data_IF_628153870042
#
_entry.id   IF_628153870042
#
_cell.length_a   1.000
_cell.length_b   1.000
_cell.length_c   1.000
_cell.angle_alpha   90.00
_cell.angle_beta   90.00
_cell.angle_gamma   90.00
#
_symmetry.space_group_name_H-M   'P 1'
#
loop_
_entity.id
_entity.type
_entity.pdbx_description
1 polymer ?
#
# COMPACT_ATOMS: atom_id res chain seq x y z
N UNK A 1 25.63 14.49 6.12
CA UNK A 1 24.54 14.58 7.11
C UNK A 1 23.73 13.26 5.97
N UNK A 2 23.38 12.14 5.99
CA UNK A 2 22.76 11.24 5.54
C UNK A 2 20.93 11.61 6.11
N UNK A 3 20.46 12.20 5.07
CA UNK A 3 18.91 12.26 5.64
C UNK A 3 18.22 10.74 5.53
N UNK A 4 18.01 10.40 6.73
CA UNK A 4 17.32 9.30 6.83
C UNK A 4 15.92 9.42 5.73
N UNK A 5 15.98 8.97 4.94
CA UNK A 5 14.68 8.88 3.81
C UNK A 5 13.67 8.12 4.69
N UNK A 6 12.80 8.50 5.71
CA UNK A 6 11.69 7.84 6.47
C UNK A 6 11.06 6.84 5.95
N UNK A 7 11.19 5.45 6.29
CA UNK A 7 10.30 4.90 5.57
C UNK A 7 9.07 5.24 5.42
N UNK A 8 8.09 5.09 3.96
CA UNK A 8 6.49 5.00 3.83
C UNK A 8 5.70 4.59 4.51
N UNK A 9 5.93 3.21 4.80
CA UNK A 9 5.00 2.44 5.76
C UNK A 9 5.47 2.59 7.28
N UNK A 10 6.41 3.21 8.03
CA UNK A 10 6.49 3.72 8.83
C UNK A 10 5.45 5.62 9.35
N UNK A 11 5.85 6.09 8.50
CA UNK A 11 5.21 6.88 8.28
C UNK A 11 3.84 7.10 8.25
N UNK A 12 3.07 5.92 7.43
CA UNK A 12 1.76 5.35 7.24
C UNK A 12 1.34 4.56 8.75
N UNK A 13 2.02 4.05 9.38
CA UNK A 13 1.46 2.87 10.45
C UNK A 13 1.16 4.10 11.85
N UNK A 14 2.35 5.19 11.64
CA UNK A 14 2.24 6.59 12.92
C UNK A 14 0.90 7.10 12.41
N UNK A 15 0.42 7.61 11.18
CA UNK A 15 -0.56 8.42 11.01
C UNK A 15 -2.15 7.16 11.24
N UNK A 16 -1.55 6.49 10.80
CA UNK A 16 -2.88 5.23 10.92
C UNK A 16 -2.70 4.29 12.20
N UNK A 17 -3.03 5.04 13.25
CA UNK A 17 -2.73 4.78 14.65
C UNK A 17 -4.13 5.10 15.45
N UNK A 18 -4.03 4.71 16.52
CA UNK A 18 -5.29 5.32 17.67
C UNK A 18 -6.60 5.60 16.78
N UNK A 19 -6.89 7.30 17.47
CA UNK A 19 -8.05 7.35 16.84
C UNK A 19 -8.99 7.20 15.50
N UNK A 20 -7.59 7.37 14.59
CA UNK A 20 -7.88 7.41 12.62
C UNK A 20 -8.24 5.48 12.91
N UNK A 21 -7.34 4.78 13.78
CA UNK A 21 -8.25 3.11 13.28
C UNK A 21 -9.26 2.94 14.15
N UNK A 22 -9.86 3.60 14.99
CA UNK A 22 -11.09 3.91 15.63
C UNK A 22 -12.21 4.07 14.08
N UNK A 23 -11.62 5.39 13.89
CA UNK A 23 -12.72 5.68 12.80
C UNK A 23 -13.01 5.15 11.15
N UNK A 24 -11.66 4.97 11.02
CA UNK A 24 -12.07 3.42 9.80
C UNK A 24 -12.88 1.98 9.94
N UNK A 25 -12.36 1.97 11.33
CA UNK A 25 -13.31 0.64 12.00
C UNK A 25 -14.38 0.78 11.97
N UNK A 26 -15.12 2.33 12.44
CA UNK A 26 -16.42 2.50 12.36
C UNK A 26 -17.07 2.12 10.73
N UNK A 27 -15.98 3.12 10.42
CA UNK A 27 -16.64 3.00 8.98
C UNK A 27 -16.52 1.60 7.66
N UNK A 28 -15.80 0.66 8.06
CA UNK A 28 -15.78 -0.88 7.98
C UNK A 28 -17.39 -1.51 8.34
N UNK A 29 -16.98 -1.31 9.39
CA UNK A 29 -18.25 -2.22 10.47
C UNK A 29 -16.98 -2.47 11.68
N UNK A 30 -16.12 -2.99 11.48
CA UNK A 30 -15.24 -3.80 12.09
C UNK A 30 -14.66 -3.28 13.35
N UNK A 31 -14.27 -3.71 14.33
CA UNK A 31 -14.10 -3.18 16.26
C UNK A 31 -12.16 -3.34 15.67
N UNK A 32 -11.64 -1.79 16.71
CA UNK A 32 -10.66 -1.63 16.39
C UNK A 32 -8.90 -2.40 15.98
N UNK A 33 -9.41 -3.95 16.74
CA UNK A 33 -8.29 -4.34 17.01
C UNK A 33 -8.07 -5.20 15.17
N UNK A 34 -9.05 -5.68 14.96
CA UNK A 34 -9.40 -6.21 13.67
C UNK A 34 -8.90 -5.20 12.94
N UNK A 35 -9.41 -4.14 12.98
CA UNK A 35 -9.05 -2.89 11.64
C UNK A 35 -7.92 -2.68 11.80
N UNK A 36 -7.10 -2.63 12.90
CA UNK A 36 -5.60 -2.34 13.10
C UNK A 36 -4.49 -3.70 12.52
N UNK A 37 -5.01 -5.01 12.71
CA UNK A 37 -4.01 -5.74 11.95
C UNK A 37 -4.15 -6.25 10.72
N UNK A 38 -5.62 -5.70 10.17
CA UNK A 38 -5.90 -5.15 8.49
C UNK A 38 -5.27 -4.44 7.68
N UNK A 39 -4.97 -3.15 8.81
CA UNK A 39 -4.04 -2.09 7.79
C UNK A 39 -2.85 -2.40 8.30
N UNK A 40 -2.19 -3.27 8.87
CA UNK A 40 -0.76 -3.52 9.10
C UNK A 40 -0.56 -4.40 8.18
N UNK A 41 -1.24 -5.43 7.75
CA UNK A 41 -1.79 -6.02 6.50
C UNK A 41 -1.34 -5.50 5.18
N UNK A 42 -2.45 -4.89 5.05
CA UNK A 42 -3.13 -3.93 3.99
C UNK A 42 -1.63 -3.16 2.97
N UNK A 43 -1.09 -2.28 4.30
CA UNK A 43 -0.34 -1.20 4.08
C UNK A 43 0.88 -1.98 2.80
N UNK A 44 1.47 -2.81 3.52
CA UNK A 44 2.63 -3.22 3.12
C UNK A 44 2.15 -4.03 1.49
N UNK A 45 0.97 -4.70 1.24
CA UNK A 45 0.73 -4.97 0.28
C UNK A 45 0.39 -3.60 -1.02
N UNK A 46 -0.54 -2.60 -0.74
CA UNK A 46 -0.08 -1.89 -1.34
C UNK A 46 1.62 -1.27 -1.91
N UNK A 47 2.25 -1.11 -0.90
CA UNK A 47 3.15 -0.37 -1.54
C UNK A 47 4.03 -1.27 -2.12
N UNK A 48 4.06 -2.84 -1.60
CA UNK A 48 4.55 -3.78 -2.92
C UNK A 48 4.13 -3.91 -4.42
N UNK A 49 2.46 -3.62 -4.54
CA UNK A 49 1.84 -3.55 -5.71
C UNK A 49 1.83 -2.21 -6.37
N UNK A 50 2.44 -0.56 -5.48
CA UNK A 50 2.38 0.25 -6.68
C UNK A 50 4.12 0.39 -6.68
N UNK A 51 5.13 -0.62 -6.34
CA UNK A 51 6.47 -1.12 -6.25
C UNK A 51 6.59 -1.48 -7.53
N UNK A 52 5.64 -2.21 -7.54
CA UNK A 52 5.44 -3.14 -9.02
C UNK A 52 4.78 -2.52 -9.94
N UNK A 53 3.78 -1.76 -10.37
CA UNK A 53 3.47 -0.68 -10.66
C UNK A 53 4.87 0.68 -11.43
N UNK A 54 5.18 0.71 -10.16
CA UNK A 54 6.81 2.06 -10.70
C UNK A 54 7.23 1.03 -11.33
N UNK A 55 8.33 -0.01 -11.27
CA UNK A 55 9.00 -1.42 -12.15
C UNK A 55 8.41 -0.93 -13.46
N UNK A 56 7.15 -1.38 -13.81
CA UNK A 56 6.70 -1.72 -15.24
C UNK A 56 7.09 -0.13 -15.99
N UNK A 57 7.96 -0.18 -17.42
CA UNK A 57 8.73 0.94 -18.04
C UNK A 57 7.27 1.42 -18.52
N UNK A 58 5.79 0.89 -18.73
CA UNK A 58 4.58 1.35 -19.49
C UNK A 58 3.79 2.06 -18.55
N UNK A 59 4.22 1.38 -17.37
CA UNK A 59 2.97 2.12 -16.23
C UNK A 59 3.62 3.13 -15.17
N UNK A 60 4.94 3.06 -15.30
CA UNK A 60 5.40 3.81 -14.51
C UNK A 60 5.32 5.25 -14.43
N UNK A 61 5.48 6.17 -15.85
CA UNK A 61 5.09 7.17 -16.06
C UNK A 61 3.52 7.55 -15.19
N UNK A 62 2.60 6.95 -15.76
CA UNK A 62 1.55 6.98 -15.00
C UNK A 62 0.98 7.00 -13.77
N UNK A 63 2.02 6.41 -13.04
CA UNK A 63 2.30 6.34 -11.49
C UNK A 63 2.45 7.87 -11.14
N UNK A 64 3.93 8.12 -11.80
CA UNK A 64 4.42 9.28 -11.43
C UNK A 64 4.01 10.61 -11.66
N UNK A 65 2.56 10.80 -12.74
CA UNK A 65 1.83 11.60 -13.17
C UNK A 65 0.90 11.29 -12.24
N UNK A 66 0.39 10.95 -11.80
CA UNK A 66 -0.71 10.45 -10.41
C UNK A 66 -0.21 10.99 -9.28
N UNK A 67 0.64 10.64 -8.79
CA UNK A 67 1.11 11.21 -7.58
C UNK A 67 1.42 12.57 -7.41
N UNK A 68 2.01 13.32 -8.81
CA UNK A 68 2.26 14.74 -8.80
C UNK A 68 1.00 15.41 -8.82
N UNK A 69 0.24 14.75 -10.21
CA UNK A 69 -0.99 16.13 -10.04
C UNK A 69 -2.27 15.97 -9.25
N UNK A 70 -2.89 14.66 -8.70
CA UNK A 70 -3.85 14.32 -8.00
C UNK A 70 -3.76 13.76 -6.67
N UNK A 71 -2.22 13.56 -5.98
CA UNK A 71 -2.15 13.42 -4.81
C UNK A 71 -1.18 14.04 -4.07
N UNK A 72 -1.67 15.60 -3.97
CA UNK A 72 -0.73 16.27 -2.88
C UNK A 72 -0.14 16.13 -1.85
N UNK A 73 -0.58 14.92 -0.78
CA UNK A 73 -0.67 14.96 0.61
C UNK A 73 -1.78 15.74 1.22
N UNK A 74 -3.04 16.03 0.78
CA UNK A 74 -3.81 16.74 1.16
C UNK A 74 -4.68 16.07 1.90
N UNK A 75 -4.82 14.66 1.50
CA UNK A 75 -5.60 13.80 1.83
C UNK A 75 -5.33 12.70 3.16
N UNK A 76 -4.05 12.47 3.79
CA UNK A 76 -3.19 12.82 4.54
C UNK A 76 -2.67 13.70 5.49
N UNK A 77 -2.97 15.18 5.52
CA UNK A 77 -2.95 15.83 6.16
C UNK A 77 -4.54 16.13 6.46
N UNK A 78 -5.06 16.15 5.86
CA UNK A 78 -6.96 16.22 6.52
C UNK A 78 -7.33 14.86 6.35
N UNK A 79 -6.91 13.66 7.17
CA UNK A 79 -7.69 12.18 7.49
C UNK A 79 -9.04 12.54 8.04
N UNK A 80 -9.33 13.23 8.52
CA UNK A 80 -10.48 13.46 9.46
C UNK A 80 -11.53 13.90 8.54
N UNK A 81 -11.45 14.84 7.74
CA UNK A 81 -12.58 15.50 6.44
C UNK A 81 -12.50 14.48 5.59
N UNK A 82 -10.96 13.55 4.75
CA UNK A 82 -11.41 12.25 4.12
C UNK A 82 -12.48 11.28 5.12
N UNK A 83 -12.09 11.02 5.75
CA UNK A 83 -12.36 9.80 6.90
C UNK A 83 -14.23 9.57 7.00
N UNK A 84 -14.36 11.24 6.98
CA UNK A 84 -15.77 11.42 7.61
C UNK A 84 -16.78 11.91 6.21
N UNK A 85 -16.04 11.63 5.00
CA UNK A 85 -16.67 11.62 3.32
C UNK A 85 -16.61 12.87 2.90
N UNK A 86 -16.07 14.13 3.95
CA UNK A 86 -16.16 15.41 3.44
C UNK A 86 -14.82 16.28 2.32
N UNK A 87 -14.41 15.42 1.77
CA UNK A 87 -13.31 15.44 0.38
C UNK A 87 -13.79 14.85 -0.61
N UNK A 88 -13.64 15.24 -1.53
CA UNK A 88 -14.03 14.79 -3.30
C UNK A 88 -12.94 15.32 -4.42
N UNK A 89 -13.40 14.82 -5.37
CA UNK A 89 -11.84 14.64 -6.34
C UNK A 89 -11.57 13.25 -6.79
N UNK A 90 -10.56 13.90 -7.39
CA UNK A 90 -9.58 12.81 -7.76
C UNK A 90 -9.04 11.71 -6.69
N UNK A 91 -7.99 12.73 -5.73
CA UNK A 91 -7.32 12.23 -4.92
C UNK A 91 -7.85 11.51 -4.10
N UNK A 92 -9.28 11.19 -3.59
CA UNK A 92 -10.22 10.57 -2.54
C UNK A 92 -10.77 9.30 -3.42
N UNK A 93 -10.50 9.15 -4.95
CA UNK A 93 -10.57 8.21 -5.67
C UNK A 93 -9.92 6.55 -5.18
N UNK A 94 -10.30 6.17 -4.33
CA UNK A 94 -9.90 4.96 -4.15
C UNK A 94 -10.42 3.59 -4.74
N UNK A 95 -11.62 3.48 -5.03
CA UNK A 95 -11.84 2.53 -5.77
C UNK A 95 -11.11 2.65 -7.48
N UNK A 96 -10.55 3.37 -7.89
CA UNK A 96 -9.97 3.98 -9.02
C UNK A 96 -8.62 3.40 -9.18
N UNK A 97 -7.91 4.05 -7.96
CA UNK A 97 -6.38 3.44 -7.42
C UNK A 97 -6.52 1.87 -7.32
N UNK A 98 -7.35 1.54 -6.34
CA UNK A 98 -7.45 0.04 -6.14
C UNK A 98 -7.31 -1.25 -7.54
N UNK A 99 -8.62 -0.59 -8.22
CA UNK A 99 -8.63 -1.20 -9.50
C UNK A 99 -7.77 -0.81 -10.63
N UNK A 100 -6.33 -0.14 -10.61
CA UNK A 100 -5.41 0.03 -11.32
C UNK A 100 -4.52 -0.38 -10.93
N UNK A 101 -4.19 -0.32 -9.92
CA UNK A 101 -2.88 -0.89 -8.59
C UNK A 101 -3.00 -2.36 -8.33
N UNK A 102 -4.05 -3.11 -8.09
CA UNK A 102 -4.32 -4.91 -8.02
C UNK A 102 -4.93 -5.20 -9.33
N UNK A 103 -5.63 -4.66 -10.24
CA UNK A 103 -6.51 -5.27 -10.67
C UNK A 103 -7.16 -6.57 -10.66
N UNK A 104 -6.65 -7.40 -11.63
CA UNK A 104 -7.51 -8.66 -11.18
C UNK A 104 -6.88 -9.37 -9.41
N UNK A 105 -5.72 -8.88 -9.43
CA UNK A 105 -5.21 -9.71 -8.08
C UNK A 105 -6.08 -9.28 -6.95
N UNK A 106 -6.65 -8.36 -7.64
CA UNK A 106 -7.72 -6.99 -6.16
C UNK A 106 -8.76 -8.29 -5.17
N UNK A 107 -9.32 -9.56 -5.99
CA UNK A 107 -10.39 -10.39 -5.34
C UNK A 107 -9.35 -11.44 -4.50
N UNK A 108 -8.44 -11.81 -4.89
CA UNK A 108 -7.25 -12.64 -3.90
C UNK A 108 -6.38 -11.69 -3.21
N UNK A 109 -6.07 -10.32 -3.18
CA UNK A 109 -5.76 -9.66 -1.81
C UNK A 109 -6.65 -9.72 -0.95
N UNK A 110 -8.09 -9.28 -1.26
CA UNK A 110 -9.18 -9.22 -0.25
C UNK A 110 -9.37 -10.51 0.60
N UNK A 111 -9.36 -11.57 -0.40
CA UNK A 111 -9.46 -13.25 0.16
C UNK A 111 -8.65 -13.51 1.15
N UNK A 112 -7.09 -12.81 0.94
CA UNK A 112 -6.25 -13.07 2.18
C UNK A 112 -5.69 -11.99 2.90
N UNK A 113 -6.00 -11.07 2.70
CA UNK A 113 -6.43 -10.12 3.62
C UNK A 113 -7.60 -10.34 4.73
N UNK A 114 -8.65 -10.87 4.52
CA UNK A 114 -9.83 -11.76 5.65
C UNK A 114 -9.60 -12.37 6.17
N UNK A 115 -8.67 -13.10 5.85
CA UNK A 115 -8.26 -14.46 6.08
C UNK A 115 -6.91 -14.22 7.61
N UNK A 116 -5.96 -13.43 7.31
CA UNK A 116 -4.77 -12.91 7.92
C UNK A 116 -5.64 -12.02 8.91
N UNK A 117 -6.59 -10.75 8.55
CA UNK A 117 -6.87 -10.22 9.92
C UNK A 117 -8.34 -10.52 10.88
N UNK A 118 -9.13 -11.72 10.20
CA UNK A 118 -10.50 -12.39 10.56
C UNK A 118 -11.20 -11.12 10.43
N UNK A 119 -11.48 -10.10 9.61
CA UNK A 119 -12.00 -9.34 9.13
C UNK A 119 -13.30 -9.65 7.83
N UNK A 120 -14.35 -9.99 7.47
CA UNK A 120 -14.86 -10.30 6.76
C UNK A 120 -14.60 -9.73 4.92
N UNK A 121 -14.94 -10.41 3.97
CA UNK A 121 -14.39 -10.20 2.83
C UNK A 121 -14.69 -7.96 2.34
N UNK A 122 -16.52 -8.59 2.68
CA UNK A 122 -16.43 -6.60 2.76
C UNK A 122 -16.48 -5.72 4.25
N UNK A 123 -15.74 -6.18 4.70
CA UNK A 123 -14.93 -5.50 5.65
C UNK A 123 -13.70 -4.69 4.62
N UNK A 124 -12.80 -5.84 4.57
CA UNK A 124 -11.63 -5.89 3.40
C UNK A 124 -11.77 -5.13 1.99
N UNK A 125 -12.53 -5.62 1.48
CA UNK A 125 -13.29 -4.91 0.17
C UNK A 125 -13.93 -3.30 -0.10
N UNK A 126 -14.09 -2.76 1.48
CA UNK A 126 -13.82 -1.38 1.62
C UNK A 126 -13.17 -0.59 2.09
N UNK A 127 -12.08 -1.44 2.82
CA UNK A 127 -10.76 -0.90 3.72
C UNK A 127 -9.60 -0.39 2.14
N UNK A 128 -9.63 -1.58 1.39
CA UNK A 128 -8.47 -1.29 0.68
C UNK A 128 -8.96 0.46 -0.20
N UNK A 129 -9.70 0.83 -0.60
CA UNK A 129 -10.28 1.85 -1.42
C UNK A 129 -10.03 2.94 -0.53
N UNK A 130 -9.97 2.89 1.10
CA UNK A 130 -9.92 4.04 2.35
C UNK A 130 -8.53 4.00 2.10
N UNK A 131 -7.96 3.24 2.50
CA UNK A 131 -5.97 3.15 2.53
C UNK A 131 -5.79 3.94 1.00
N UNK A 132 -5.98 3.12 -0.30
CA UNK A 132 -5.33 3.63 -1.27
C UNK A 132 -5.03 5.10 -1.26
N UNK A 133 -5.86 6.25 -1.09
CA UNK A 133 -5.54 6.96 -1.09
C UNK A 133 -4.80 7.85 -0.01
N UNK A 134 -4.77 7.49 0.71
CA UNK A 134 -3.99 7.98 2.27
C UNK A 134 -2.19 7.34 1.40
N UNK A 135 -2.07 6.00 1.50
CA UNK A 135 -0.58 5.42 1.03
C UNK A 135 -0.53 6.66 -0.49
N UNK A 136 -1.05 7.15 -1.58
CA UNK A 136 -0.46 7.86 -2.29
C UNK A 136 -0.41 9.08 -2.34
N UNK A 137 -1.25 10.08 -1.12
CA UNK A 137 -0.87 10.86 -0.50
C UNK A 137 0.14 11.20 0.08
N UNK A 138 0.39 10.30 1.03
CA UNK A 138 1.82 10.23 1.80
C UNK A 138 3.21 9.92 0.60
N UNK A 139 2.75 9.41 -0.47
CA UNK A 139 3.80 9.33 -1.69
C UNK A 139 4.12 10.87 -2.24
N UNK A 140 2.42 11.17 -2.62
CA UNK A 140 3.15 12.60 -3.12
C UNK A 140 3.39 13.82 -1.77
N UNK A 141 3.06 13.73 -0.78
CA UNK A 141 3.38 14.35 0.19
C UNK A 141 5.53 14.27 0.56
N UNK A 142 5.72 13.31 0.57
CA UNK A 142 7.39 13.03 0.57
C UNK A 142 7.89 13.02 -1.03
N UNK A 143 7.38 13.31 -1.82
CA UNK A 143 7.77 13.30 -3.03
C UNK A 143 8.12 14.93 -2.78
N UNK A 144 7.61 15.95 -2.68
CA UNK A 144 7.27 17.29 -2.66
C UNK A 144 7.84 17.69 -1.48
N UNK A 145 8.06 16.68 -0.54
CA UNK A 145 9.43 17.24 0.83
C UNK A 145 10.53 17.26 0.01
N UNK A 146 10.87 16.68 -1.02
CA UNK A 146 12.30 15.87 -1.03
C UNK A 146 12.35 14.93 -0.17
N UNK A 147 11.86 14.13 0.58
CA UNK A 147 12.13 13.29 1.48
C UNK A 147 11.82 11.66 0.25
N UNK A 148 11.04 11.76 -0.90
CA UNK A 148 11.33 10.82 -2.05
C UNK A 148 10.97 11.08 -3.03
N UNK A 149 12.35 10.72 -4.42
CA UNK A 149 12.32 10.72 -5.50
C UNK A 149 11.71 10.09 -6.08
N UNK A 150 10.65 10.54 -7.26
CA UNK A 150 9.81 9.42 -7.97
C UNK A 150 10.70 8.51 -9.08
N UNK A 151 12.25 9.06 -9.56
CA UNK A 151 12.86 8.11 -9.41
C UNK A 151 13.73 6.58 -8.98
N UNK A 152 13.66 6.83 -7.77
CA UNK A 152 13.99 6.10 -6.69
C UNK A 152 12.87 4.89 -6.42
N UNK A 153 11.64 5.46 -6.90
CA UNK A 153 10.27 5.22 -5.47
C UNK A 153 10.47 3.45 -5.28
N UNK A 154 10.62 3.13 -6.73
CA UNK A 154 10.91 1.56 -6.47
C UNK A 154 11.85 0.92 -5.66
N UNK A 155 12.81 1.42 -5.60
CA UNK A 155 13.82 0.93 -4.73
C UNK A 155 13.14 1.18 -3.28
N UNK A 156 12.25 2.70 -3.08
CA UNK A 156 11.92 2.95 -1.93
C UNK A 156 10.99 1.68 -0.76
N UNK A 157 10.18 1.69 -1.93
CA UNK A 157 8.96 0.50 -1.89
C UNK A 157 9.58 -0.53 -1.92
N UNK A 158 10.16 -1.29 -2.90
CA UNK A 158 11.16 -2.36 -2.22
C UNK A 158 11.44 -2.75 -1.25
N UNK A 159 12.31 -1.85 -0.85
CA UNK A 159 12.92 -1.55 0.71
C UNK A 159 11.81 -1.41 1.73
N UNK A 160 11.19 -1.04 2.02
CA UNK A 160 10.02 -1.07 3.15
C UNK A 160 9.28 -2.30 2.91
N UNK A 161 8.64 -2.98 1.55
CA UNK A 161 7.89 -4.26 1.62
C UNK A 161 8.95 -5.00 2.60
N UNK A 162 10.35 -5.11 1.78
CA UNK A 162 11.43 -6.19 2.40
C UNK A 162 11.19 -6.25 3.96
N UNK A 163 11.40 -4.83 4.23
CA UNK A 163 11.46 -4.77 5.66
C UNK A 163 9.95 -5.57 6.56
N UNK A 164 9.19 -5.32 6.19
CA UNK A 164 7.73 -5.56 6.12
C UNK A 164 7.48 -7.37 6.13
N UNK A 165 8.46 -7.96 5.25
CA UNK A 165 8.22 -9.53 5.07
C UNK A 165 9.34 -10.16 5.76
N UNK A 166 10.46 -9.15 6.34
CA UNK A 166 11.16 -9.55 7.51
C UNK A 166 11.10 -9.39 8.74
N UNK A 167 10.18 -8.36 9.38
CA UNK A 167 9.31 -8.41 10.62
C UNK A 167 8.17 -9.13 10.97
N UNK A 168 7.72 -9.86 9.62
CA UNK A 168 6.14 -10.62 9.75
C UNK A 168 6.67 -11.65 8.45
N UNK A 169 6.99 -12.89 8.84
CA UNK A 169 7.41 -14.15 7.73
C UNK A 169 5.95 -14.54 7.22
N UNK A 170 4.99 -14.20 7.75
CA UNK A 170 4.04 -14.50 7.45
C UNK A 170 3.02 -13.74 6.18
N UNK A 171 3.70 -12.71 6.06
CA UNK A 171 3.29 -11.24 5.22
C UNK A 171 4.02 -11.78 4.15
N UNK A 172 5.03 -12.11 4.01
CA UNK A 172 6.06 -12.65 2.93
C UNK A 172 5.27 -13.40 2.16
N UNK A 173 4.50 -14.66 2.83
CA UNK A 173 3.92 -15.40 1.61
C UNK A 173 2.47 -15.54 1.84
N UNK A 174 1.85 -14.17 2.42
CA UNK A 174 0.65 -13.61 1.21
C UNK A 174 1.23 -12.76 0.31
N UNK A 175 1.96 -11.83 0.57
CA UNK A 175 2.68 -11.05 -0.23
C UNK A 175 3.44 -11.98 -1.97
N UNK A 176 3.98 -13.11 -1.80
CA UNK A 176 4.03 -14.27 -2.52
C UNK A 176 2.86 -14.65 -3.40
N UNK A 177 1.81 -15.12 -2.66
CA UNK A 177 0.53 -15.46 -2.75
C UNK A 177 -0.06 -14.50 -4.04
N UNK A 178 -0.20 -13.45 -3.39
CA UNK A 178 -0.93 -12.40 -3.92
C UNK A 178 -0.24 -11.21 -5.27
N UNK A 179 0.68 -11.60 -5.17
CA UNK A 179 1.62 -10.22 -6.22
C UNK A 179 2.31 -11.23 -7.10
N UNK A 180 3.06 -12.54 -6.54
CA UNK A 180 3.69 -13.52 -7.18
C UNK A 180 3.28 -14.23 -8.71
N UNK A 181 2.02 -13.71 -8.83
CA UNK A 181 0.91 -14.36 -9.83
C UNK A 181 1.24 -16.04 -10.18
N UNK A 182 0.21 -16.31 -10.64
CA UNK A 182 0.01 -18.05 -10.34
C UNK A 182 0.77 -18.94 -11.94
N UNK A 183 1.76 -18.84 -11.15
CA UNK A 183 3.28 -19.62 -11.89
C UNK A 183 3.40 -20.80 -11.04
N UNK A 184 2.63 -21.90 -11.31
CA UNK A 184 2.78 -23.18 -10.83
C UNK A 184 4.06 -24.02 -11.10
N UNK A 185 5.19 -23.42 -9.76
CA UNK A 185 6.22 -23.94 -10.21
C UNK A 185 7.27 -23.71 -8.72
N UNK A 186 7.49 -24.98 -8.25
CA UNK A 186 8.44 -25.08 -6.99
C UNK A 186 9.28 -24.02 -6.87
N UNK A 187 9.39 -22.84 -6.46
CA UNK A 187 10.61 -21.64 -5.99
C UNK A 187 10.35 -20.64 -5.80
N UNK A 188 10.43 -20.62 -4.32
CA UNK A 188 10.33 -19.90 -2.96
C UNK A 188 10.49 -18.49 -3.45
N UNK A 189 9.37 -17.36 -2.58
CA UNK A 189 10.42 -15.84 -2.93
C UNK A 189 11.49 -15.73 -3.32
N UNK A 190 12.95 -16.20 -2.29
CA UNK A 190 14.02 -16.07 -2.20
C UNK A 190 14.90 -16.42 -3.82
N UNK A 191 14.16 -17.16 -4.88
CA UNK A 191 14.16 -17.19 -6.04
C UNK A 191 14.40 -16.02 -6.96
N UNK A 192 12.98 -15.59 -6.85
CA UNK A 192 12.55 -14.74 -7.79
C UNK A 192 12.75 -13.29 -7.22
N UNK A 193 13.25 -13.58 -5.93
CA UNK A 193 14.22 -12.00 -5.42
C UNK A 193 15.78 -12.10 -6.09
N UNK A 194 15.96 -13.32 -6.27
CA UNK A 194 17.86 -13.87 -6.79
C UNK A 194 17.85 -12.98 -8.35
N UNK A 195 16.39 -13.38 -9.21
CA UNK A 195 16.64 -13.19 -10.32
C UNK A 195 16.34 -11.45 -10.66
N UNK A 196 15.92 -10.97 -10.09
CA UNK A 196 16.05 -9.34 -10.27
C UNK A 196 17.44 -8.38 -9.71
N UNK A 197 17.91 -9.36 -8.86
CA UNK A 197 19.11 -8.30 -8.00
C UNK A 197 20.33 -9.33 -8.57
N UNK A 198 20.65 -10.33 -9.31
CA UNK A 198 21.07 -10.97 -9.03
C UNK A 198 22.17 -10.72 -10.40
N UNK A 199 22.58 -9.69 -11.25
CA UNK A 199 23.41 -9.83 -12.54
C UNK A 199 24.56 -8.68 -11.74
N UNK A 200 25.28 -9.09 -12.04
CA UNK A 200 26.95 -8.14 -11.88
C UNK A 200 26.77 -8.25 -13.37
#
# INVERSE_FOLDING_TARGET
MAQETGSVLEDLRSRLSGDTVNDIGRRIGADPAQTKQAIDAALPMLLAALGQEAADPQRSAGLKQAIREDHDGSVVDNLGEYLSGQMSGRATNGEGIVNHVLGDRREPAVQALSSKSGLDFGAIASLLPLLAPIVMGMLGKKERSGGLSLDSITDALGQDTRRAADEQPDLGDLLGSVLGGSGSGEGGIGDMLGSIFGRR
#
